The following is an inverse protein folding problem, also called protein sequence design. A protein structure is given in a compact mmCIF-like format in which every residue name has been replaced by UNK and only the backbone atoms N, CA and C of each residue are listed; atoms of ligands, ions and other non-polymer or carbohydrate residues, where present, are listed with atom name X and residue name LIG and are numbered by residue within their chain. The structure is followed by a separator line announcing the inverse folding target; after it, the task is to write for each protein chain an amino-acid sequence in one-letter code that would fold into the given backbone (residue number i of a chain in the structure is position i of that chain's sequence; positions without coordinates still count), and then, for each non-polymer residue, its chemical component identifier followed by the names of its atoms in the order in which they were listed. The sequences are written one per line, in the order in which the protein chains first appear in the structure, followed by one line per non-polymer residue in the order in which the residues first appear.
data_IF_477700281228
#
_entry.id   IF_477700281228
#
_cell.length_a   1.000
_cell.length_b   1.000
_cell.length_c   1.000
_cell.angle_alpha   90.00
_cell.angle_beta   90.00
_cell.angle_gamma   90.00
#
_symmetry.space_group_name_H-M   'P 1'
#
loop_
_entity.id
_entity.type
_entity.pdbx_description
1 polymer ?
#
# COMPACT_ATOMS: atom_id res chain seq x y z
N UNK A 1 2.39 18.47 14.72
CA UNK A 1 1.99 17.95 13.54
C UNK A 1 0.79 17.10 13.15
N UNK A 2 -0.49 17.31 12.71
CA UNK A 2 -1.42 16.46 12.77
C UNK A 2 -0.98 15.54 11.01
N UNK A 3 -1.12 14.25 11.70
CA UNK A 3 -0.81 13.16 10.57
C UNK A 3 -2.29 12.17 10.61
N UNK A 4 -2.43 10.81 10.00
CA UNK A 4 -2.85 9.67 9.11
C UNK A 4 -2.04 8.41 9.69
N UNK A 5 -2.24 7.62 10.15
CA UNK A 5 -2.07 6.16 10.11
C UNK A 5 -2.80 5.15 9.28
N UNK A 6 -2.47 4.88 8.56
CA UNK A 6 -2.58 3.56 7.68
C UNK A 6 -2.71 2.13 8.06
N UNK A 7 -3.77 1.71 8.65
CA UNK A 7 -3.63 -0.10 9.53
C UNK A 7 -3.74 -1.11 8.11
N UNK A 8 -2.60 -2.16 7.84
CA UNK A 8 -2.91 -2.78 7.43
C UNK A 8 -3.96 -3.73 7.44
N UNK A 9 -4.64 -4.84 6.78
CA UNK A 9 -5.56 -5.93 6.99
C UNK A 9 -6.43 -6.26 5.50
N UNK A 10 -5.62 -6.46 4.07
CA UNK A 10 -6.03 -6.75 3.15
C UNK A 10 -7.64 -5.94 2.62
N UNK A 11 -8.87 -6.44 2.96
CA UNK A 11 -9.47 -5.96 2.85
C UNK A 11 -10.56 -5.05 3.84
N UNK A 12 -9.69 -4.51 5.25
CA UNK A 12 -10.33 -3.83 5.93
C UNK A 12 -10.07 -2.23 5.74
N UNK A 13 -9.33 -2.01 5.54
CA UNK A 13 -8.68 -0.82 4.53
C UNK A 13 -10.21 -0.07 4.14
N UNK A 14 -10.72 -0.72 2.95
CA UNK A 14 -12.14 -0.46 2.33
C UNK A 14 -12.71 1.40 4.06
N UNK A 15 -12.79 1.24 5.15
CA UNK A 15 -13.24 1.90 6.15
C UNK A 15 -12.10 3.04 6.17
N UNK A 16 -10.75 2.95 5.72
CA UNK A 16 -9.95 3.90 5.24
C UNK A 16 -10.35 4.56 4.38
N UNK A 17 -10.73 3.66 3.31
CA UNK A 17 -10.94 4.76 1.67
C UNK A 17 -11.85 5.66 2.14
N UNK A 18 -13.08 5.44 2.92
CA UNK A 18 -14.20 6.20 3.31
C UNK A 18 -14.06 7.42 4.48
N UNK A 19 -12.76 7.13 5.14
CA UNK A 19 -12.29 8.49 5.67
C UNK A 19 -11.27 9.48 5.27
N UNK A 20 -10.45 8.96 3.66
CA UNK A 20 -9.88 9.65 3.09
C UNK A 20 -11.06 10.06 1.93
N UNK A 21 -11.78 9.72 1.63
CA UNK A 21 -12.22 10.23 0.85
C UNK A 21 -13.37 11.44 1.42
N UNK A 22 -13.87 11.05 2.62
CA UNK A 22 -14.36 12.17 3.76
C UNK A 22 -13.58 13.61 3.94
N UNK A 23 -11.87 13.01 4.08
CA UNK A 23 -11.04 14.43 4.29
C UNK A 23 -11.15 15.32 3.07
N UNK A 24 -11.13 14.16 1.96
CA UNK A 24 -10.39 15.08 0.59
C UNK A 24 -11.75 15.85 0.06
N UNK A 25 -12.89 15.61 0.10
CA UNK A 25 -14.49 16.41 -0.03
C UNK A 25 -14.12 17.38 0.81
N UNK A 26 -13.66 17.58 1.45
CA UNK A 26 -13.23 18.63 2.89
C UNK A 26 -11.96 19.41 1.90
N UNK A 27 -11.49 19.37 0.94
CA UNK A 27 -9.88 19.54 1.08
C UNK A 27 -9.03 19.44 1.74
N UNK A 28 -9.13 18.71 2.37
CA UNK A 28 -7.94 18.42 4.26
C UNK A 28 -6.85 16.88 3.37
N UNK A 29 -5.76 17.71 3.15
CA UNK A 29 -4.53 17.16 2.91
C UNK A 29 -3.89 17.04 4.10
N UNK A 30 -3.31 15.77 4.89
CA UNK A 30 -2.92 15.71 5.92
C UNK A 30 -1.44 16.05 6.03
N UNK A 31 -0.43 16.83 6.47
CA UNK A 31 0.84 17.06 6.26
C UNK A 31 1.66 15.78 6.48
N UNK A 32 1.36 14.59 6.97
CA UNK A 32 2.08 13.31 7.47
C UNK A 32 0.87 12.07 7.42
N UNK A 33 1.68 11.17 6.48
CA UNK A 33 0.74 9.90 6.77
C UNK A 33 2.25 8.30 6.76
N UNK A 34 1.13 7.73 7.61
CA UNK A 34 2.29 6.46 7.67
C UNK A 34 1.19 5.43 7.59
N UNK A 35 1.69 4.39 7.15
CA UNK A 35 1.19 3.21 6.78
C UNK A 35 1.90 1.65 6.58
N UNK A 36 1.23 0.82 6.61
CA UNK A 36 1.57 -0.93 5.98
C UNK A 36 0.88 -1.02 5.34
N UNK A 37 1.08 -2.28 4.52
CA UNK A 37 0.26 -3.54 3.65
C UNK A 37 -0.67 -2.91 2.78
N UNK A 38 -1.44 -3.18 2.93
CA UNK A 38 -3.00 -2.50 2.08
C UNK A 38 -3.51 -1.00 2.92
N UNK A 39 -3.33 -0.69 3.89
CA UNK A 39 -3.31 0.53 4.63
C UNK A 39 -2.53 1.44 3.58
N UNK A 40 -1.23 1.44 3.66
CA UNK A 40 -0.35 2.28 2.93
C UNK A 40 -0.68 2.66 1.16
N UNK A 41 -1.39 1.43 0.74
CA UNK A 41 -2.05 1.41 -0.49
C UNK A 41 -3.14 2.26 -0.69
N UNK A 42 -3.66 2.41 0.29
CA UNK A 42 -5.04 3.70 0.58
C UNK A 42 -4.29 4.75 0.24
N UNK A 43 -3.42 5.28 1.87
CA UNK A 43 -2.73 6.59 2.29
C UNK A 43 -1.86 7.05 0.79
N UNK A 44 -1.47 6.54 -0.62
CA UNK A 44 -0.88 6.90 -1.56
C UNK A 44 -2.18 7.37 -2.49
N UNK A 45 -2.77 6.66 -2.87
CA UNK A 45 -4.47 7.32 -3.17
C UNK A 45 -4.81 8.26 -2.77
N UNK A 46 -4.41 8.63 -1.09
CA UNK A 46 -5.28 9.66 -0.63
C UNK A 46 -4.43 10.69 -0.73
N UNK A 47 -2.71 10.61 -0.66
CA UNK A 47 -2.17 12.26 -0.93
C UNK A 47 -1.79 12.21 -2.39
N UNK A 48 -2.49 11.49 -3.33
CA UNK A 48 -2.63 11.98 -4.72
C UNK A 48 -4.03 12.61 -5.34
N UNK A 49 -4.88 12.72 -4.16
CA UNK A 49 -6.12 13.33 -4.64
C UNK A 49 -6.62 12.39 -5.54
N UNK A 50 -6.73 11.26 -5.37
CA UNK A 50 -7.82 10.57 -6.15
C UNK A 50 -8.70 9.90 -5.50
N UNK A 51 -9.66 10.73 -4.74
CA UNK A 51 -11.17 9.86 -4.38
C UNK A 51 -11.19 8.52 -4.92
N UNK A 52 -12.20 8.00 -3.90
CA UNK A 52 -12.98 6.72 -4.34
C UNK A 52 -11.90 5.56 -5.29
N UNK A 53 -10.86 5.67 -5.73
CA UNK A 53 -10.01 5.46 -6.21
C UNK A 53 -9.63 3.75 -6.26
N UNK A 54 -9.51 3.90 -4.57
CA UNK A 54 -9.02 2.29 -4.31
C UNK A 54 -10.40 1.60 -3.63
N UNK A 55 -11.89 2.23 -3.23
CA UNK A 55 -12.94 1.61 -3.37
C UNK A 55 -13.60 1.05 -4.41
N UNK A 56 -13.05 1.69 -5.90
CA UNK A 56 -13.62 1.01 -7.35
C UNK A 56 -12.69 -0.33 -7.62
N UNK A 57 -11.54 -0.03 -6.70
CA UNK A 57 -10.82 -0.91 -7.19
C UNK A 57 -10.85 -2.62 -6.67
N UNK A 58 -11.43 -2.44 -5.32
CA UNK A 58 -12.03 -3.44 -4.20
C UNK A 58 -13.18 -3.74 -4.91
N UNK A 59 -13.91 -3.03 -5.34
CA UNK A 59 -15.60 -3.12 -5.65
C UNK A 59 -15.37 -3.81 -7.15
N UNK A 60 -14.66 -3.63 -8.27
CA UNK A 60 -14.73 -4.18 -9.02
C UNK A 60 -13.72 -5.45 -9.31
N UNK A 61 -12.92 -5.80 -8.28
CA UNK A 61 -11.91 -6.50 -8.66
C UNK A 61 -11.51 -7.94 -8.21
N UNK A 62 -12.20 -7.61 -6.44
CA UNK A 62 -12.15 -8.49 -5.30
C UNK A 62 -12.51 -10.21 -5.82
N UNK A 63 -13.41 -10.07 -6.47
CA UNK A 63 -13.89 -11.14 -7.09
C UNK A 63 -12.96 -11.56 -8.17
N UNK A 64 -11.77 -11.02 -8.68
CA UNK A 64 -11.49 -11.28 -9.91
C UNK A 64 -9.97 -12.44 -9.61
N UNK A 65 -10.47 -13.55 -10.58
CA UNK A 65 -8.99 -14.57 -9.95
C UNK A 65 -7.35 -13.83 -10.45
N UNK A 66 -7.40 -12.68 -10.50
CA UNK A 66 -5.98 -11.89 -11.33
C UNK A 66 -5.84 -11.17 -9.91
N UNK A 67 -6.98 -10.93 -8.97
CA UNK A 67 -6.45 -10.34 -7.92
C UNK A 67 -6.01 -11.14 -6.79
N UNK A 68 -7.07 -12.05 -6.53
CA UNK A 68 -6.66 -13.27 -5.76
C UNK A 68 -7.42 -14.66 -5.66
N UNK A 69 -6.35 -15.56 -5.51
CA UNK A 69 -6.84 -17.26 -6.16
C UNK A 69 -5.90 -17.87 -5.53
N UNK A 70 -6.76 -19.07 -5.38
CA UNK A 70 -5.62 -20.32 -5.40
C UNK A 70 -4.91 -20.92 -6.31
N UNK A 71 -5.36 -20.33 -7.96
CA UNK A 71 -4.51 -20.90 -8.97
C UNK A 71 -3.53 -19.98 -8.72
N UNK A 72 -3.29 -18.60 -8.60
CA UNK A 72 -2.15 -17.59 -8.17
C UNK A 72 -1.08 -18.17 -7.36
N UNK A 73 -1.40 -19.04 -6.55
CA UNK A 73 -0.77 -19.99 -5.94
C UNK A 73 0.34 -20.64 -6.51
N UNK A 74 -0.08 -21.58 -7.72
CA UNK A 74 0.55 -22.67 -8.42
C UNK A 74 1.23 -22.50 -9.17
N UNK A 75 0.63 -20.81 -10.12
CA UNK A 75 1.61 -20.13 -10.87
C UNK A 75 2.66 -19.54 -10.25
N UNK A 76 2.52 -18.53 -9.15
CA UNK A 76 3.60 -17.42 -9.02
C UNK A 76 3.85 -17.83 -7.30
N UNK A 77 3.60 -18.61 -6.46
CA UNK A 77 3.46 -19.39 -5.06
C UNK A 77 3.26 -18.01 -4.14
N UNK A 78 2.26 -17.25 -4.91
CA UNK A 78 1.55 -16.06 -3.74
C UNK A 78 -0.19 -16.40 -4.35
N UNK A 79 -0.83 -16.11 -3.48
CA UNK A 79 -2.29 -15.54 -3.62
C UNK A 79 -2.97 -14.43 -4.12
N UNK A 80 -1.77 -13.59 -3.63
CA UNK A 80 -2.65 -12.30 -4.47
C UNK A 80 -1.61 -11.76 -5.41
N UNK A 81 -1.99 -11.11 -6.87
CA UNK A 81 -1.58 -11.08 -8.08
C UNK A 81 -1.08 -9.68 -8.05
N UNK A 82 0.25 -9.77 -7.17
CA UNK A 82 0.85 -8.28 -7.18
C UNK A 82 1.48 -7.73 -8.05
N UNK A 83 1.38 -8.51 -9.64
CA UNK A 83 1.22 -7.69 -11.10
C UNK A 83 0.08 -7.23 -11.47
N UNK A 84 -1.04 -8.06 -10.89
CA UNK A 84 -2.23 -7.00 -11.18
C UNK A 84 -2.56 -5.65 -10.53
N UNK A 85 -2.68 -5.99 -8.64
CA UNK A 85 -2.61 -4.91 -8.24
C UNK A 85 -2.27 -3.67 -8.63
N UNK A 86 -0.76 -4.50 -8.85
CA UNK A 86 0.42 -3.19 -8.96
C UNK A 86 1.05 -2.71 -10.23
N UNK A 87 0.55 -3.53 -11.38
CA UNK A 87 0.54 -3.17 -12.77
C UNK A 87 -0.48 -3.14 -13.51
N UNK A 88 -1.07 -4.11 -13.68
CA UNK A 88 -2.24 -4.13 -14.95
C UNK A 88 -3.50 -2.82 -14.10
N UNK A 89 -3.82 -3.13 -13.16
CA UNK A 89 -4.58 -1.88 -12.41
C UNK A 89 -4.44 -0.51 -12.57
N UNK A 90 -3.07 0.21 -11.81
CA UNK A 90 -2.46 1.66 -11.71
C UNK A 90 -2.06 1.55 -13.25
N UNK A 91 -1.84 1.03 -14.24
CA UNK A 91 -1.48 1.21 -15.59
C UNK A 91 -2.14 1.51 -16.34
N UNK A 92 -3.17 0.81 -16.65
CA UNK A 92 -4.58 0.82 -17.54
C UNK A 92 -6.10 0.64 -17.41
N UNK A 93 -6.26 0.30 -15.97
CA UNK A 93 -7.32 -0.12 -16.29
C UNK A 93 -8.13 1.17 -14.54
N UNK A 94 -7.47 1.64 -13.50
CA UNK A 94 -7.26 2.64 -12.52
C UNK A 94 -6.43 3.22 -12.33
N UNK A 95 -6.19 3.97 -13.73
CA UNK A 95 -4.60 4.84 -13.50
C UNK A 95 -4.33 5.34 -11.89
N UNK A 96 -2.99 5.67 -11.90
CA UNK A 96 -2.54 6.18 -10.78
C UNK A 96 -1.95 7.82 -11.59
N UNK A 97 -2.31 8.41 -10.25
CA UNK A 97 -1.73 9.68 -10.53
C UNK A 97 -0.57 10.29 -10.38
N UNK A 98 0.68 9.70 -10.58
CA UNK A 98 2.02 10.11 -10.35
C UNK A 98 2.68 11.33 -10.42
N UNK A 99 1.57 12.43 -10.86
CA UNK A 99 2.21 14.27 -10.93
C UNK A 99 1.50 14.61 -9.83
N UNK A 100 0.36 14.17 -9.53
CA UNK A 100 -0.18 14.80 -8.10
C UNK A 100 0.62 13.80 -6.74
N UNK A 101 0.86 12.68 -6.96
CA UNK A 101 1.47 12.00 -5.96
C UNK A 101 2.39 12.59 -5.57
N UNK A 102 3.26 12.75 -6.76
CA UNK A 102 4.97 13.66 -6.68
C UNK A 102 5.06 14.96 -6.12
N UNK A 103 3.58 15.57 -6.41
CA UNK A 103 3.70 17.10 -5.84
C UNK A 103 3.18 17.07 -4.62
N UNK A 104 3.13 16.25 -3.48
CA UNK A 104 2.83 15.93 -2.18
C UNK A 104 4.15 16.86 -1.67
N UNK A 105 3.73 17.51 -0.79
CA UNK A 105 4.57 18.34 0.08
C UNK A 105 4.91 17.82 1.58
N UNK A 106 3.61 17.26 1.93
CA UNK A 106 3.71 16.49 3.34
C UNK A 106 5.17 15.32 3.25
N UNK A 107 4.77 14.30 4.53
CA UNK A 107 5.92 13.27 4.32
C UNK A 107 4.67 12.13 4.51
N UNK A 108 5.20 11.30 3.81
CA UNK A 108 4.77 10.02 3.35
C UNK A 108 5.78 8.95 3.77
N UNK A 109 5.38 7.99 5.01
CA UNK A 109 5.96 6.61 5.34
C UNK A 109 5.35 5.35 5.11
N UNK A 110 6.08 4.69 4.52
CA UNK A 110 5.50 3.09 3.99
C UNK A 110 6.60 2.25 5.15
N UNK A 111 5.55 1.26 5.78
CA UNK A 111 6.33 0.43 6.79
C UNK A 111 6.61 -0.79 6.26
N UNK A 112 7.91 -1.45 5.72
CA UNK A 112 8.68 -2.32 5.81
C UNK A 112 9.02 -3.33 6.93
N UNK A 113 9.54 -4.56 6.55
CA UNK A 113 9.90 -5.61 7.35
C UNK A 113 11.47 -5.83 6.49
N UNK A 114 12.88 -5.40 7.23
CA UNK A 114 13.70 -6.02 6.62
C UNK A 114 13.84 -7.51 6.95
N UNK A 115 13.77 -7.99 5.31
CA UNK A 115 13.71 -9.75 5.91
C UNK A 115 14.89 -10.34 6.37
N UNK A 116 16.36 -9.87 6.00
CA UNK A 116 17.42 -10.37 7.08
C UNK A 116 17.38 -10.09 8.39
N UNK A 117 17.62 -8.84 8.79
CA UNK A 117 17.49 -8.35 10.59
C UNK A 117 16.20 -8.51 11.36
N UNK A 118 15.03 -8.74 10.66
CA UNK A 118 13.64 -8.83 11.26
C UNK A 118 13.18 -7.41 12.12
N UNK A 119 14.15 -6.39 11.63
CA UNK A 119 13.54 -4.94 12.14
C UNK A 119 12.75 -4.16 11.13
N UNK A 120 11.48 -3.11 11.60
CA UNK A 120 10.84 -2.64 10.81
C UNK A 120 11.54 -1.57 10.45
N UNK A 121 11.33 -0.79 9.11
CA UNK A 121 12.18 -0.21 8.62
C UNK A 121 10.95 1.17 7.92
N UNK A 122 10.97 2.10 7.95
CA UNK A 122 10.00 3.14 7.67
C UNK A 122 11.16 4.10 5.83
N UNK A 123 10.19 3.81 4.74
CA UNK A 123 10.21 4.67 3.89
C UNK A 123 9.76 5.12 3.29
N UNK A 124 10.79 6.43 2.58
CA UNK A 124 9.70 7.53 2.28
C UNK A 124 8.76 6.82 1.28
N UNK A 125 7.93 7.40 0.53
CA UNK A 125 7.04 6.73 -0.30
C UNK A 125 7.36 7.49 -1.89
N UNK A 126 7.94 8.65 -1.35
CA UNK A 126 8.30 10.16 -2.54
C UNK A 126 9.50 9.02 -3.27
N UNK A 127 9.83 8.11 -3.03
CA UNK A 127 11.10 7.11 -3.12
C UNK A 127 10.58 6.06 -4.07
N UNK A 128 9.61 5.40 -4.43
CA UNK A 128 9.04 5.02 -4.75
C UNK A 128 8.60 5.15 -6.27
N UNK A 129 9.15 4.15 -6.91
CA UNK A 129 9.19 3.52 -8.15
C UNK A 129 7.93 3.19 -9.24
N UNK A 130 7.84 3.43 -10.48
CA UNK A 130 6.61 3.31 -10.96
C UNK A 130 6.03 1.72 -11.28
N UNK A 131 7.05 0.46 -10.85
CA UNK A 131 6.62 -0.40 -10.19
C UNK A 131 6.31 -1.09 -9.16
N UNK A 132 5.77 -0.27 -8.55
CA UNK A 132 5.31 0.26 -6.80
C UNK A 132 5.82 -0.74 -5.99
N UNK A 133 7.22 -0.94 -6.28
CA UNK A 133 8.52 -2.01 -5.72
C UNK A 133 7.98 -1.80 -4.26
N UNK A 134 8.13 -0.52 -3.51
CA UNK A 134 7.98 -0.67 -2.32
C UNK A 134 6.30 -1.00 -1.96
N UNK A 135 5.45 -1.09 -2.54
CA UNK A 135 4.39 -1.08 -1.47
C UNK A 135 4.24 -2.97 -2.01
N UNK A 136 5.01 -3.36 -2.96
CA UNK A 136 4.68 -4.59 -3.20
C UNK A 136 5.63 -5.60 -1.72
N UNK A 137 6.88 -4.56 -1.41
CA UNK A 137 6.99 -5.11 -0.26
C UNK A 137 6.09 -5.39 0.63
N UNK A 138 5.76 -4.44 0.97
CA UNK A 138 5.03 -3.85 2.47
C UNK A 138 3.75 -4.78 2.44
N UNK A 139 3.12 -5.02 1.60
CA UNK A 139 1.93 -6.12 1.11
C UNK A 139 3.07 -7.89 1.20
N UNK A 140 3.60 -7.89 0.87
CA UNK A 140 4.70 -9.36 0.99
C UNK A 140 4.53 -10.19 2.32
N UNK A 141 3.53 -10.94 2.79
CA UNK A 141 3.08 -11.59 3.69
C UNK A 141 4.37 -12.88 3.42
N UNK A 142 4.95 -13.22 4.40
CA UNK A 142 5.82 -14.90 3.81
C UNK A 142 4.75 -16.00 4.26
N UNK A 143 5.13 -17.33 3.29
CA UNK A 143 4.51 -17.92 2.86
C UNK A 143 3.55 -17.59 1.47
N UNK A 144 2.90 -16.57 1.80
CA UNK A 144 1.80 -16.77 0.62
C UNK A 144 2.35 -15.12 -0.23
N UNK A 145 3.55 -14.91 -0.66
CA UNK A 145 3.96 -13.94 -1.57
C UNK A 145 5.79 -14.93 -1.72
N UNK A 146 5.94 -14.91 -3.07
CA UNK A 146 7.11 -15.31 -4.31
C UNK A 146 8.43 -14.30 -3.30
N UNK A 147 9.34 -16.10 -3.15
CA UNK A 147 10.79 -14.95 -2.64
C UNK A 147 11.54 -13.93 -3.51
N UNK A 148 10.96 -13.73 -4.60
CA UNK A 148 11.69 -12.66 -5.39
C UNK A 148 11.22 -11.10 -5.37
N UNK A 149 10.26 -11.21 -4.66
CA UNK A 149 9.42 -9.60 -4.58
C UNK A 149 10.25 -9.61 -3.22
N UNK A 150 10.06 -10.52 -1.85
CA UNK A 150 11.33 -10.28 -0.82
C UNK A 150 13.23 -9.83 -1.22
N UNK A 151 13.18 -10.58 -2.25
CA UNK A 151 14.74 -10.56 -2.77
C UNK A 151 14.81 -8.98 -3.46
N UNK A 152 14.31 -8.14 -4.24
CA UNK A 152 14.54 -7.30 -4.82
C UNK A 152 14.79 -6.26 -3.62
N UNK A 153 13.21 -5.93 -3.14
CA UNK A 153 12.86 -5.28 -2.11
C UNK A 153 13.75 -5.09 -0.72
N UNK A 154 14.19 -6.19 -0.36
CA UNK A 154 15.06 -6.78 0.85
C UNK A 154 14.04 -6.36 2.39
N UNK A 155 12.79 -6.59 2.01
CA UNK A 155 11.54 -5.85 2.51
C UNK A 155 10.77 -6.98 2.54
N UNK A 156 9.66 -7.54 3.67
CA UNK A 156 8.44 -8.12 3.87
C UNK A 156 7.39 -7.78 4.27
N UNK A 157 6.53 -7.42 4.38
CA UNK A 157 5.53 -7.68 5.44
C UNK A 157 5.16 -8.93 5.88
N UNK A 158 5.81 -8.67 7.78
CA UNK A 158 5.71 -9.04 8.21
C UNK A 158 4.38 -9.57 9.44
N UNK A 159 3.80 -8.81 9.06
CA UNK A 159 2.39 -8.64 9.81
C UNK A 159 2.61 -7.93 11.15
N UNK A 160 3.45 -6.43 11.21
CA UNK A 160 3.54 -6.12 12.74
C UNK A 160 2.39 -4.71 12.43
N UNK A 161 1.59 -4.74 13.28
CA UNK A 161 0.94 -3.34 14.17
C UNK A 161 1.82 -2.35 14.10
N UNK A 162 1.87 -1.16 13.24
CA UNK A 162 2.23 0.21 13.83
C UNK A 162 1.50 0.47 15.01
N UNK A 163 2.00 0.02 16.32
CA UNK A 163 1.31 0.62 17.20
C UNK A 163 1.83 2.22 17.37
N UNK A 164 0.30 2.82 17.72
CA UNK A 164 0.33 4.07 17.85
C UNK A 164 1.25 4.78 19.00
N UNK A 165 2.37 3.66 19.65
CA UNK A 165 3.10 4.37 20.71
C UNK A 165 4.63 4.45 19.91
N UNK A 166 4.93 3.62 18.33
CA UNK A 166 5.99 3.77 17.53
C UNK A 166 5.90 5.36 16.66
N UNK A 167 4.55 5.67 16.75
CA UNK A 167 4.60 6.82 15.78
C UNK A 167 4.70 8.27 16.81
N UNK A 168 5.11 8.03 17.88
CA UNK A 168 5.40 9.85 18.54
C UNK A 168 7.07 9.68 18.72
N UNK A 169 7.83 8.65 18.10
CA UNK A 169 9.31 8.80 17.92
C UNK A 169 10.33 9.22 16.63
N UNK A 170 8.99 10.19 16.11
CA UNK A 170 9.69 9.81 14.88
C UNK A 170 8.73 11.68 14.20
#
# INVERSE_FOLDING_TARGET
MTGIVFEGGTFRPIFSCGVMDALLSENILLPYCIGVSAGIADGVSYISKQPQRNLEIMQKYRNDKRYMSRSNWKKNKSIFGLDFVFGEIPDHLIPFDWDTFRSYEGTCLVGVTNAKTGQIEYKNAMDMDEKFTMLRATCALPMFFSTEVTREANACDLGHYISLSDSADV
#
